data_IF_338911592489
#
_entry.id   IF_338911592489
#
_cell.length_a   1.000
_cell.length_b   1.000
_cell.length_c   1.000
_cell.angle_alpha   90.00
_cell.angle_beta   90.00
_cell.angle_gamma   90.00
#
_symmetry.space_group_name_H-M   'P 1'
#
loop_
_entity.id
_entity.type
_entity.pdbx_description
1 polymer ?
#
# COMPACT_ATOMS: atom_id res chain seq x y z
N UNK A 1 10.79 -7.17 -11.46
CA UNK A 1 9.84 -7.06 -10.56
C UNK A 1 9.15 -6.13 -11.05
N UNK A 2 7.72 -6.12 -10.65
CA UNK A 2 6.64 -4.51 -11.26
C UNK A 2 6.35 -4.55 -9.84
N UNK A 3 6.55 -2.89 -9.68
CA UNK A 3 6.49 -2.12 -8.44
C UNK A 3 4.99 -2.18 -7.58
N UNK A 4 5.35 -2.80 -6.40
CA UNK A 4 4.13 -3.45 -5.42
C UNK A 4 3.59 -2.32 -4.74
N UNK A 5 3.78 -1.08 -4.62
CA UNK A 5 3.33 0.24 -4.18
C UNK A 5 3.77 0.18 -2.33
N UNK A 6 4.71 -0.52 -2.20
CA UNK A 6 5.84 -0.06 -1.10
C UNK A 6 6.66 1.04 -0.98
N UNK A 7 6.95 1.55 -0.35
CA UNK A 7 8.02 3.19 -0.03
C UNK A 7 8.98 2.29 0.56
N UNK A 8 9.74 2.41 0.08
CA UNK A 8 11.41 2.15 -0.10
C UNK A 8 12.24 3.02 0.54
N UNK A 9 11.80 4.15 0.16
CA UNK A 9 12.86 5.26 0.73
C UNK A 9 12.34 7.00 1.00
N UNK A 10 12.60 7.31 1.24
CA UNK A 10 12.50 9.07 1.20
C UNK A 10 13.54 10.09 1.72
N UNK A 11 13.63 10.99 1.06
CA UNK A 11 14.53 11.72 0.70
C UNK A 11 14.16 13.15 1.27
N UNK A 12 14.72 13.69 2.32
CA UNK A 12 14.51 15.30 3.00
C UNK A 12 15.61 15.78 3.66
N UNK A 13 15.44 17.14 3.58
CA UNK A 13 16.21 17.62 4.45
C UNK A 13 17.87 17.36 4.49
N UNK A 14 18.18 16.92 3.25
CA UNK A 14 19.56 16.25 3.07
C UNK A 14 19.80 14.99 3.87
N UNK A 15 18.88 14.29 4.24
CA UNK A 15 19.25 13.18 4.13
C UNK A 15 18.96 12.28 3.30
N UNK A 16 19.56 10.87 2.76
CA UNK A 16 19.11 10.13 1.57
C UNK A 16 17.79 9.17 2.04
N UNK A 17 18.00 9.05 3.13
CA UNK A 17 16.64 7.98 3.19
C UNK A 17 16.24 8.54 5.17
N UNK A 18 14.95 9.06 5.03
CA UNK A 18 14.04 9.12 6.19
C UNK A 18 13.58 7.65 6.74
N UNK A 19 13.18 7.09 6.41
CA UNK A 19 12.50 5.43 6.62
C UNK A 19 14.13 4.65 6.98
N UNK A 20 13.32 3.23 7.93
CA UNK A 20 13.95 2.51 8.74
C UNK A 20 15.14 1.90 7.28
N UNK A 21 16.38 2.55 7.51
CA UNK A 21 17.42 1.83 6.52
C UNK A 21 18.09 0.99 6.84
N UNK A 22 17.90 0.33 7.99
CA UNK A 22 18.62 -0.62 9.10
C UNK A 22 17.39 -1.97 8.76
N UNK A 23 16.35 -1.78 8.24
CA UNK A 23 15.72 -3.25 7.90
C UNK A 23 16.40 -3.40 6.39
N UNK A 24 16.71 -4.44 6.48
CA UNK A 24 16.78 -5.46 5.10
C UNK A 24 15.96 -5.55 4.65
N UNK A 25 14.45 -5.93 4.96
CA UNK A 25 13.91 -6.14 4.27
C UNK A 25 12.59 -4.52 3.78
N UNK A 26 13.31 -3.99 2.38
CA UNK A 26 12.93 -2.48 1.84
C UNK A 26 11.42 -2.15 2.32
N UNK A 27 10.46 -3.46 2.16
CA UNK A 27 8.93 -3.55 2.13
C UNK A 27 7.94 -3.62 3.26
N UNK A 28 9.18 -3.72 4.51
CA UNK A 28 8.74 -3.48 5.96
C UNK A 28 8.66 -1.63 6.20
N UNK A 29 9.74 -0.88 5.32
CA UNK A 29 9.88 0.57 5.85
C UNK A 29 8.26 1.43 5.49
N UNK A 30 7.79 1.34 4.42
CA UNK A 30 6.30 2.01 4.31
C UNK A 30 5.83 1.10 3.85
N UNK A 31 3.86 0.65 4.04
CA UNK A 31 3.60 -0.15 4.04
C UNK A 31 1.85 0.21 3.98
N UNK A 32 1.22 -0.98 3.36
CA UNK A 32 -0.19 -0.93 3.85
C UNK A 32 -0.13 -2.00 4.44
N UNK A 33 -1.03 -2.49 5.23
CA UNK A 33 -1.24 -3.35 6.06
C UNK A 33 -2.95 -3.94 6.16
N UNK A 34 -3.31 -4.88 6.76
CA UNK A 34 -4.82 -4.81 7.02
C UNK A 34 -5.04 -6.45 7.97
N UNK A 35 -5.87 -6.28 8.90
CA UNK A 35 -6.29 -7.24 9.84
C UNK A 35 -7.64 -7.29 9.44
N UNK A 36 -7.87 -8.53 9.33
CA UNK A 36 -9.11 -9.32 8.86
C UNK A 36 -9.78 -10.73 8.96
N UNK A 37 -11.02 -11.02 8.95
CA UNK A 37 -11.16 -12.92 9.25
C UNK A 37 -12.15 -12.98 8.22
N UNK A 38 -12.46 -14.64 8.60
CA UNK A 38 -13.86 -14.84 7.73
C UNK A 38 -14.56 -14.82 9.25
N UNK A 39 -15.68 -14.78 8.77
CA UNK A 39 -17.11 -14.51 10.04
C UNK A 39 -17.17 -15.20 11.18
N UNK A 40 -16.73 -15.04 12.44
CA UNK A 40 -16.51 -16.18 13.52
C UNK A 40 -14.91 -17.01 13.21
N UNK A 41 -14.24 -16.03 12.25
CA UNK A 41 -13.01 -16.94 12.32
C UNK A 41 -12.25 -16.60 12.76
N UNK A 42 -11.00 -17.12 13.04
CA UNK A 42 -9.23 -16.52 13.51
C UNK A 42 -8.85 -15.36 12.53
N UNK A 43 -8.59 -14.32 13.29
CA UNK A 43 -7.54 -13.12 12.87
C UNK A 43 -6.56 -13.48 11.47
N UNK A 44 -6.59 -12.18 10.57
CA UNK A 44 -5.53 -12.68 9.67
C UNK A 44 -4.65 -11.28 9.03
N UNK A 45 -3.60 -11.09 9.42
CA UNK A 45 -2.52 -9.99 8.83
C UNK A 45 -2.31 -10.10 7.31
N UNK A 46 -2.40 -9.22 7.12
CA UNK A 46 -2.29 -9.21 5.43
C UNK A 46 -1.24 -7.59 5.01
N UNK A 47 -0.10 -8.17 4.38
CA UNK A 47 0.79 -6.48 3.34
C UNK A 47 -0.43 -6.30 2.41
N UNK A 48 -1.02 -5.62 2.07
CA UNK A 48 -1.41 -5.03 1.12
C UNK A 48 -0.30 -4.20 0.03
N UNK A 49 -0.31 -5.12 -1.42
CA UNK A 49 0.43 -4.98 -2.32
C UNK A 49 0.10 -4.55 -3.80
N UNK A 50 0.54 -4.09 -4.34
CA UNK A 50 0.11 -3.76 -5.73
C UNK A 50 0.39 -4.93 -6.71
N UNK A 51 -0.28 -5.51 -7.59
CA UNK A 51 0.28 -6.33 -8.87
C UNK A 51 0.34 -5.84 -10.26
N UNK A 52 -0.46 -4.52 -10.24
CA UNK A 52 0.05 -3.74 -11.47
C UNK A 52 0.17 -2.25 -10.99
N UNK A 53 0.90 -1.36 -12.05
CA UNK A 53 1.14 -0.31 -11.88
C UNK A 53 0.85 0.84 -12.80
N UNK A 54 0.11 1.79 -12.62
CA UNK A 54 -0.08 2.46 -13.65
C UNK A 54 -0.11 4.58 -13.20
N UNK A 55 -0.19 4.95 -14.08
CA UNK A 55 -0.13 6.23 -13.98
C UNK A 55 -1.67 7.26 -14.37
N UNK A 56 -2.27 7.30 -13.11
CA UNK A 56 -3.94 8.01 -13.16
C UNK A 56 -3.89 9.50 -13.75
N UNK A 57 -3.10 9.92 -12.93
CA UNK A 57 -2.94 11.64 -13.85
C UNK A 57 -1.06 12.11 -13.83
N UNK A 58 -1.57 12.68 -14.99
CA UNK A 58 -0.04 13.71 -15.43
C UNK A 58 0.37 15.09 -15.55
N UNK A 59 0.20 16.00 -15.15
CA UNK A 59 0.29 17.16 -15.37
C UNK A 59 1.67 18.02 -15.15
N UNK A 60 1.98 19.08 -15.57
CA UNK A 60 3.26 19.52 -15.61
C UNK A 60 3.61 19.69 -13.59
N UNK A 61 1.85 19.68 -12.92
CA UNK A 61 2.27 20.46 -11.61
C UNK A 61 1.84 18.79 -10.97
N UNK A 62 1.57 18.04 -11.14
CA UNK A 62 1.29 16.87 -10.61
C UNK A 62 1.48 15.47 -11.13
N UNK A 63 2.04 14.15 -10.51
CA UNK A 63 1.81 13.33 -10.98
C UNK A 63 0.97 12.05 -10.31
N UNK A 64 0.13 11.50 -10.57
CA UNK A 64 -0.67 10.42 -9.51
C UNK A 64 -0.14 9.05 -10.31
N UNK A 65 0.02 8.28 -9.33
CA UNK A 65 -0.03 6.82 -9.82
C UNK A 65 -0.65 5.61 -8.76
N UNK A 66 -0.66 4.46 -9.00
CA UNK A 66 -1.44 3.79 -8.78
C UNK A 66 -0.82 2.27 -8.75
N UNK A 67 -0.84 1.50 -7.50
CA UNK A 67 -0.59 0.41 -7.61
C UNK A 67 -1.60 -0.76 -6.83
N UNK A 68 -2.63 -1.45 -8.09
CA UNK A 68 -3.72 -1.62 -8.26
C UNK A 68 -3.46 -3.30 -7.95
N UNK A 69 -4.19 -4.05 -7.22
CA UNK A 69 -4.39 -5.35 -7.26
C UNK A 69 -5.64 -5.84 -7.32
N UNK A 70 -6.39 -6.48 -8.16
CA UNK A 70 -7.55 -6.71 -8.19
C UNK A 70 -8.25 -7.91 -7.76
N UNK A 71 -9.50 -8.33 -6.78
CA UNK A 71 -9.41 -9.52 -6.55
C UNK A 71 -9.90 -10.16 -7.35
N UNK A 72 -8.96 -11.57 -7.40
CA UNK A 72 -9.20 -12.70 -8.68
C UNK A 72 -10.05 -13.59 -7.28
N UNK A 73 -11.03 -14.43 -8.22
CA UNK A 73 -11.63 -15.51 -7.22
C UNK A 73 -11.44 -16.89 -7.50
N UNK A 74 -11.86 -17.83 -7.15
CA UNK A 74 -10.69 -18.31 -6.47
C UNK A 74 -9.45 -19.36 -7.11
N UNK A 75 -8.39 -18.87 -6.91
CA UNK A 75 -7.18 -20.02 -6.34
C UNK A 75 -6.56 -19.92 -4.95
N UNK A 76 -7.06 -20.57 -4.28
CA UNK A 76 -6.91 -20.70 -3.05
C UNK A 76 -7.52 -19.73 -2.13
N UNK A 77 -8.34 -19.75 -0.92
CA UNK A 77 -9.29 -19.00 0.11
C UNK A 77 -7.78 -18.14 1.15
N UNK A 78 -7.22 -18.03 1.47
CA UNK A 78 -6.12 -17.04 1.72
C UNK A 78 -5.85 -15.62 1.76
N UNK A 79 -6.24 -14.75 0.75
CA UNK A 79 -6.46 -13.25 0.59
C UNK A 79 -7.52 -13.17 0.78
N UNK A 80 -6.93 -11.78 1.15
CA UNK A 80 -8.47 -10.70 1.83
C UNK A 80 -9.60 -10.46 0.07
N UNK A 81 -10.58 -10.70 0.25
CA UNK A 81 -11.33 -10.40 -0.52
C UNK A 81 -11.62 -9.38 -0.79
N UNK A 82 -10.71 -7.99 -1.29
CA UNK A 82 -10.80 -7.21 -2.07
C UNK A 82 -9.93 -6.58 -3.03
N UNK A 83 -10.48 -6.05 -3.75
CA UNK A 83 -8.99 -5.30 -4.81
C UNK A 83 -8.78 -3.98 -3.76
N UNK A 84 -7.87 -3.48 -3.65
CA UNK A 84 -6.88 -2.89 -3.25
C UNK A 84 -6.28 -1.87 -4.35
N UNK A 85 -6.54 -0.56 -4.81
CA UNK A 85 -5.69 0.44 -5.49
C UNK A 85 -4.57 1.49 -4.29
N UNK A 86 -3.24 0.85 -4.15
CA UNK A 86 -2.33 2.45 -3.44
C UNK A 86 -2.36 3.28 -4.53
N UNK A 87 -2.64 4.74 -4.11
CA UNK A 87 -2.64 6.07 -4.96
C UNK A 87 -1.58 6.95 -4.24
N UNK A 88 -0.59 7.18 -4.85
CA UNK A 88 0.32 8.39 -4.56
C UNK A 88 0.43 9.26 -5.57
N UNK A 89 0.40 10.44 -4.58
CA UNK A 89 0.20 11.75 -5.35
C UNK A 89 1.44 12.94 -5.42
N UNK A 90 2.26 13.17 -6.04
CA UNK A 90 3.21 14.17 -5.38
C UNK A 90 2.90 15.14 -6.13
N UNK A 91 3.48 16.74 -6.04
CA UNK A 91 2.82 17.86 -6.50
C UNK A 91 4.52 18.63 -6.66
N UNK A 92 4.48 18.99 -8.10
CA UNK A 92 5.58 20.24 -8.00
C UNK A 92 5.56 21.06 -6.97
N UNK A 93 6.96 21.86 -6.51
CA UNK A 93 6.87 22.49 -5.53
C UNK A 93 5.91 22.42 -4.24
N UNK A 94 5.22 21.42 -4.00
CA UNK A 94 5.16 20.99 -2.28
C UNK A 94 5.82 19.68 -1.82
N UNK A 95 6.45 20.35 -0.55
CA UNK A 95 7.17 18.88 0.31
C UNK A 95 6.68 17.79 0.72
N UNK A 96 6.84 17.12 -0.18
CA UNK A 96 6.17 15.72 0.44
C UNK A 96 5.10 14.83 -0.96
N UNK A 97 4.42 14.18 -0.51
CA UNK A 97 3.17 14.01 -1.58
C UNK A 97 2.03 13.27 -0.40
N UNK A 98 1.16 13.09 -1.23
CA UNK A 98 -0.06 12.23 -0.22
C UNK A 98 -0.16 10.88 -1.09
N UNK A 99 -0.65 10.04 -0.03
CA UNK A 99 -0.90 8.83 -0.18
C UNK A 99 -2.39 8.40 0.32
N UNK A 100 -2.92 7.68 -0.57
CA UNK A 100 -4.46 7.08 0.05
C UNK A 100 -4.79 5.53 -0.51
N UNK A 101 -5.46 4.93 -0.35
CA UNK A 101 -5.99 3.78 -1.12
C UNK A 101 -7.35 3.42 -1.21
N UNK A 102 -7.71 2.55 -2.11
CA UNK A 102 -9.52 2.59 -2.60
C UNK A 102 -9.03 1.00 -1.98
N UNK A 103 -10.61 0.84 -1.44
CA UNK A 103 -10.45 -0.60 -1.56
C UNK A 103 -12.07 -0.55 -2.04
N UNK A 104 -11.96 -1.68 -3.20
CA UNK A 104 -13.25 -2.28 -4.26
C UNK A 104 -13.36 -3.14 -3.62
N UNK A 105 -15.14 -3.51 -3.32
CA UNK A 105 -15.44 -4.98 -3.19
C UNK A 105 -16.50 -5.70 -4.12
N UNK A 106 -15.64 -5.92 -5.02
CA UNK A 106 -16.46 -6.63 -6.25
C UNK A 106 -17.35 -7.35 -6.27
N UNK A 107 -18.50 -7.53 -7.16
CA UNK A 107 -19.31 -8.84 -6.87
C UNK A 107 -18.94 -10.00 -6.80
N UNK A 108 -19.78 -10.81 -5.94
CA UNK A 108 -19.12 -11.77 -6.10
C UNK A 108 -18.02 -12.62 -4.64
N UNK A 109 -17.49 -11.38 -4.06
CA UNK A 109 -16.67 -11.26 -2.88
C UNK A 109 -17.44 -12.06 -1.63
N UNK A 110 -16.69 -13.17 -1.33
CA UNK A 110 -17.02 -13.74 -0.08
C UNK A 110 -17.23 -13.00 1.01
N UNK A 111 -17.98 -13.19 1.85
CA UNK A 111 -18.23 -12.02 3.25
C UNK A 111 -16.54 -12.03 3.97
N UNK A 112 -16.24 -11.35 5.32
CA UNK A 112 -15.15 -11.46 5.85
C UNK A 112 -15.43 -10.06 7.00
N UNK A 113 -15.06 -9.90 7.97
CA UNK A 113 -14.82 -8.75 8.81
C UNK A 113 -13.52 -8.07 8.77
N UNK A 114 -13.50 -7.14 8.42
CA UNK A 114 -12.35 -6.18 8.65
C UNK A 114 -11.94 -5.57 9.95
N UNK A 115 -11.37 -5.82 10.23
CA UNK A 115 -10.81 -5.18 11.71
C UNK A 115 -10.15 -4.14 11.68
N UNK A 116 -8.96 -3.82 10.74
CA UNK A 116 -8.18 -2.85 10.67
C UNK A 116 -7.78 -3.14 9.03
N UNK A 117 -7.59 -1.75 9.20
CA UNK A 117 -6.79 -1.03 7.68
C UNK A 117 -5.13 -0.25 8.46
N UNK A 118 -4.15 -0.03 7.93
CA UNK A 118 -2.89 0.72 8.07
C UNK A 118 -2.94 0.66 7.19
N UNK A 119 -2.05 2.44 6.97
CA UNK A 119 -1.03 2.77 6.07
C UNK A 119 0.40 2.62 7.62
N UNK A 120 1.54 2.50 7.25
CA UNK A 120 2.63 2.71 8.47
C UNK A 120 4.08 3.15 7.67
N UNK A 121 4.50 3.97 8.42
CA UNK A 121 5.92 4.71 7.81
C UNK A 121 6.80 4.43 8.89
N UNK A 122 8.01 3.55 9.18
CA UNK A 122 8.76 3.43 10.37
C UNK A 122 9.66 4.17 9.38
N UNK A 123 10.11 5.17 10.50
CA UNK A 123 11.33 5.79 9.89
C UNK A 123 12.36 5.58 11.38
N UNK A 124 13.70 5.84 10.78
CA UNK A 124 14.92 5.93 11.04
C UNK A 124 15.13 5.60 12.36
N UNK A 125 15.29 5.19 13.64
CA UNK A 125 15.21 5.53 14.80
C UNK A 125 16.16 6.73 14.97
N UNK A 126 17.29 6.43 14.42
CA UNK A 126 18.56 7.66 15.00
C UNK A 126 18.34 9.07 13.96
N UNK A 127 17.79 9.64 14.71
CA UNK A 127 17.87 11.31 13.76
C UNK A 127 16.41 11.88 14.59
#
# INVERSE_FOLDING_TARGET
MKPQGYLTSLTYGGMDNILDSKSSDESSRGYWDANWSWPGGQDRYQLLKGAEYSVVNRSNDLIEVSFRNAYDPPTKGSKLPLSVDIRYILRSRVSGFYCYAIYERPSGCREFDLAQTRMAFKLRPEK
#
